data_IF_122783413995
#
_entry.id   IF_122783413995
#
_cell.length_a   1.000
_cell.length_b   1.000
_cell.length_c   1.000
_cell.angle_alpha   90.00
_cell.angle_beta   90.00
_cell.angle_gamma   90.00
#
_symmetry.space_group_name_H-M   'P 1'
#
loop_
_entity.id
_entity.type
_entity.pdbx_description
1 polymer ?
#
# COMPACT_ATOMS: atom_id res chain seq x y z
N UNK A 1 -24.07 5.13 11.23
CA UNK A 1 -23.49 5.37 10.52
C UNK A 1 -24.13 4.63 9.14
N UNK A 2 -24.34 4.81 8.08
CA UNK A 2 -24.49 3.81 6.94
C UNK A 2 -23.92 2.93 6.35
N UNK A 3 -23.72 1.26 6.27
CA UNK A 3 -23.11 0.92 5.53
C UNK A 3 -21.98 1.17 4.62
N UNK A 4 -23.01 2.19 3.81
CA UNK A 4 -21.81 2.94 2.36
C UNK A 4 -20.59 3.62 3.09
N UNK A 5 -21.40 4.93 4.43
CA UNK A 5 -20.66 5.20 4.79
C UNK A 5 -19.37 4.81 5.26
N UNK A 6 -19.50 3.84 6.21
CA UNK A 6 -18.67 3.18 7.23
C UNK A 6 -17.67 2.18 6.01
N UNK A 7 -18.17 1.71 4.90
CA UNK A 7 -17.02 1.57 3.09
C UNK A 7 -15.99 2.30 2.61
N UNK A 8 -17.15 3.63 2.82
CA UNK A 8 -16.01 4.81 2.32
C UNK A 8 -14.80 5.19 3.39
N UNK A 9 -15.58 5.40 4.33
CA UNK A 9 -14.96 5.84 5.16
C UNK A 9 -13.49 4.36 5.92
N UNK A 10 -13.77 3.43 5.99
CA UNK A 10 -12.78 2.45 5.67
C UNK A 10 -11.51 2.23 4.20
N UNK A 11 -12.37 2.70 3.05
CA UNK A 11 -11.78 2.43 2.02
C UNK A 11 -10.55 3.35 2.17
N UNK A 12 -10.93 5.26 2.54
CA UNK A 12 -10.20 5.99 2.67
C UNK A 12 -9.03 5.79 3.65
N UNK A 13 -9.29 5.42 4.68
CA UNK A 13 -8.54 4.72 6.13
C UNK A 13 -7.56 4.22 5.25
N UNK A 14 -7.94 3.31 4.75
CA UNK A 14 -7.07 2.18 3.89
C UNK A 14 -5.56 2.58 2.73
N UNK A 15 -6.41 3.54 2.28
CA UNK A 15 -5.85 4.11 1.11
C UNK A 15 -4.65 4.84 2.08
N UNK A 16 -4.91 5.86 2.92
CA UNK A 16 -3.82 6.54 3.86
C UNK A 16 -3.19 6.01 4.40
N UNK A 17 -3.13 4.46 4.91
CA UNK A 17 -2.33 3.84 5.54
C UNK A 17 -0.98 3.35 4.54
N UNK A 18 -2.09 2.90 3.43
CA UNK A 18 -1.10 2.10 2.20
C UNK A 18 -0.37 3.41 1.83
N UNK A 19 -0.72 4.77 1.18
CA UNK A 19 0.20 5.87 0.97
C UNK A 19 1.07 6.15 2.10
N UNK A 20 0.94 6.01 3.29
CA UNK A 20 1.96 6.62 4.42
C UNK A 20 2.85 4.80 4.54
N UNK A 21 2.77 4.02 4.44
CA UNK A 21 3.65 2.22 4.04
C UNK A 21 4.32 2.96 2.88
N UNK A 22 3.88 3.30 1.70
CA UNK A 22 5.16 3.15 0.70
C UNK A 22 5.82 4.84 0.57
N UNK A 23 5.18 5.85 0.80
CA UNK A 23 6.20 6.91 1.55
C UNK A 23 7.25 6.57 2.57
N UNK A 24 6.99 6.05 3.46
CA UNK A 24 8.22 4.75 4.48
C UNK A 24 9.14 4.51 3.79
N UNK A 25 8.41 3.32 2.81
CA UNK A 25 9.84 2.63 1.84
C UNK A 25 10.49 3.89 1.11
N UNK A 26 9.85 4.76 0.05
CA UNK A 26 10.49 5.77 -0.42
C UNK A 26 11.67 6.34 0.62
N UNK A 27 11.05 7.07 1.63
CA UNK A 27 11.77 7.83 2.42
C UNK A 27 13.40 6.92 2.67
N UNK A 28 12.87 5.75 3.50
CA UNK A 28 14.26 4.94 4.06
C UNK A 28 15.11 4.60 2.74
N UNK A 29 14.60 4.53 1.45
CA UNK A 29 15.39 4.52 0.06
C UNK A 29 16.29 5.18 -0.27
N UNK A 30 15.52 6.32 -0.01
CA UNK A 30 16.33 7.75 -0.39
C UNK A 30 17.34 7.84 0.56
N UNK A 31 17.00 8.44 1.60
CA UNK A 31 17.57 8.68 2.51
C UNK A 31 18.98 7.75 3.30
N UNK A 32 19.29 6.44 3.17
CA UNK A 32 20.24 5.86 3.20
C UNK A 32 21.22 6.11 2.64
N UNK A 33 21.33 6.56 1.46
CA UNK A 33 22.43 6.96 0.30
C UNK A 33 22.90 8.45 1.01
N UNK A 34 22.48 9.46 1.58
CA UNK A 34 22.33 10.45 2.29
C UNK A 34 23.26 10.88 3.36
N UNK A 35 22.89 9.37 4.09
CA UNK A 35 23.30 9.00 5.75
C UNK A 35 24.71 8.44 5.26
N UNK A 36 25.73 7.98 4.14
CA UNK A 36 26.77 7.88 3.81
C UNK A 36 26.46 5.74 4.33
N UNK A 37 25.33 5.50 4.18
CA UNK A 37 25.26 4.37 4.11
C UNK A 37 24.70 3.25 2.73
N UNK A 38 24.99 4.11 1.92
CA UNK A 38 24.80 2.93 0.77
C UNK A 38 25.62 1.94 0.06
N UNK A 39 26.33 1.47 1.38
CA UNK A 39 27.73 0.09 1.01
C UNK A 39 26.77 -1.37 1.96
N UNK A 40 25.70 -0.48 2.93
CA UNK A 40 24.78 -1.30 3.63
C UNK A 40 22.92 -1.46 3.43
N UNK A 41 23.04 -0.58 2.35
CA UNK A 41 21.96 -0.42 1.98
C UNK A 41 20.84 -1.56 1.49
N UNK A 42 21.61 -2.85 1.12
CA UNK A 42 20.81 -3.97 0.59
C UNK A 42 20.26 -4.54 2.17
N UNK A 43 20.90 -4.90 3.10
CA UNK A 43 21.35 -5.03 4.22
C UNK A 43 20.03 -4.56 5.65
N UNK A 44 20.49 -3.31 5.45
CA UNK A 44 19.43 -2.71 6.03
C UNK A 44 17.71 -2.41 5.59
N UNK A 45 17.77 -2.89 3.99
CA UNK A 45 16.28 -3.00 3.69
C UNK A 45 15.58 -4.18 3.75
N UNK A 46 16.52 -4.99 3.69
CA UNK A 46 16.42 -6.84 4.05
C UNK A 46 15.97 -6.85 5.65
N UNK A 47 16.52 -5.85 6.41
CA UNK A 47 16.59 -5.85 7.36
C UNK A 47 15.21 -5.06 7.93
N UNK A 48 14.57 -4.00 7.39
CA UNK A 48 13.63 -3.74 7.35
C UNK A 48 12.14 -4.23 7.46
N UNK A 49 12.53 -5.26 5.84
CA UNK A 49 11.66 -5.85 5.43
C UNK A 49 11.22 -6.98 6.29
N UNK A 50 12.72 -7.84 7.02
CA UNK A 50 11.80 -9.14 7.92
C UNK A 50 11.22 -8.43 9.34
N UNK A 51 11.28 -6.96 9.51
CA UNK A 51 10.88 -6.80 10.76
C UNK A 51 9.36 -6.98 10.54
N UNK A 52 9.26 -6.89 11.89
CA UNK A 52 7.46 -7.61 12.57
C UNK A 52 7.04 -6.43 13.35
N UNK A 53 5.68 -5.98 12.92
CA UNK A 53 4.97 -4.98 13.69
C UNK A 53 3.55 -5.72 13.83
N UNK A 54 2.99 -5.03 15.13
CA UNK A 54 3.73 -3.73 16.32
C UNK A 54 4.85 -4.15 16.67
N UNK A 55 5.78 -3.51 17.39
CA UNK A 55 7.05 -4.03 17.90
C UNK A 55 6.46 -3.73 19.41
N UNK A 56 5.79 -2.51 19.89
CA UNK A 56 5.32 -2.62 21.76
C UNK A 56 4.00 -3.31 21.63
N UNK A 57 3.76 -4.00 22.74
CA UNK A 57 2.69 -4.54 23.32
C UNK A 57 1.73 -5.53 23.03
N UNK A 58 3.10 -6.41 22.10
CA UNK A 58 2.88 -7.35 21.23
C UNK A 58 3.33 -8.43 21.53
N UNK A 59 3.57 -9.99 21.63
CA UNK A 59 4.64 -10.94 21.56
C UNK A 59 4.93 -10.96 20.28
N UNK A 60 6.24 -11.90 20.16
CA UNK A 60 6.69 -11.83 18.96
C UNK A 60 6.04 -12.64 17.84
N UNK A 61 5.38 -13.85 18.52
CA UNK A 61 4.77 -15.10 17.55
C UNK A 61 3.49 -14.39 17.08
N UNK A 62 3.26 -12.97 18.07
CA UNK A 62 1.30 -12.56 16.95
C UNK A 62 1.57 -11.24 15.85
N UNK A 63 2.84 -11.26 16.10
CA UNK A 63 3.67 -9.82 15.43
C UNK A 63 3.94 -10.32 13.97
N UNK A 64 3.16 -9.03 12.89
CA UNK A 64 2.99 -9.40 11.26
C UNK A 64 4.24 -9.29 10.77
N UNK A 65 4.70 -9.88 10.04
CA UNK A 65 6.19 -9.32 9.01
C UNK A 65 5.55 -7.40 8.22
N UNK A 66 6.57 -6.76 8.56
CA UNK A 66 6.01 -5.70 7.62
C UNK A 66 5.24 -5.92 5.85
N UNK A 67 5.94 -6.92 5.09
CA UNK A 67 5.03 -6.67 3.68
C UNK A 67 3.70 -7.23 3.82
N UNK A 68 3.35 -8.60 5.07
CA UNK A 68 2.21 -8.75 4.91
C UNK A 68 0.74 -7.70 5.41
N UNK A 69 1.48 -7.05 6.01
CA UNK A 69 0.78 -5.40 6.25
C UNK A 69 0.52 -4.54 5.08
N UNK A 70 1.43 -4.52 3.83
CA UNK A 70 1.22 -3.67 2.44
C UNK A 70 -0.15 -4.60 1.85
N UNK A 71 0.33 -6.18 1.85
CA UNK A 71 -0.53 -7.14 1.35
C UNK A 71 -1.93 -7.16 1.52
N UNK A 72 -2.11 -7.03 2.98
CA UNK A 72 -3.45 -7.16 3.82
C UNK A 72 -3.90 -5.72 3.51
N UNK A 73 -3.54 -4.71 3.85
CA UNK A 73 -3.97 -3.08 3.20
C UNK A 73 -4.45 -3.06 1.97
N UNK A 74 -4.07 -3.56 0.73
CA UNK A 74 -3.86 -3.55 -1.04
C UNK A 74 -5.45 -4.69 -0.79
N UNK A 75 -5.05 -5.77 0.16
CA UNK A 75 -6.65 -6.83 -0.36
C UNK A 75 -7.95 -5.93 -0.04
N UNK A 76 -7.84 -5.55 1.04
CA UNK A 76 -8.94 -4.90 2.11
C UNK A 76 -8.90 -3.56 1.35
N UNK A 77 -8.31 -2.49 0.40
CA UNK A 77 -8.39 -1.69 -0.67
C UNK A 77 -9.32 -2.34 -1.47
N UNK A 78 -8.93 -3.36 -2.25
CA UNK A 78 -9.23 -3.79 -3.29
C UNK A 78 -10.90 -4.11 -2.99
N UNK A 79 -11.15 -5.52 -1.88
CA UNK A 79 -12.22 -5.48 -1.31
C UNK A 79 -13.23 -4.34 -1.07
N UNK A 80 -12.91 -2.92 -0.64
CA UNK A 80 -13.69 -2.21 0.07
C UNK A 80 -13.53 -1.43 -1.65
N UNK A 81 -12.59 -1.57 -1.88
CA UNK A 81 -13.14 -0.83 -3.28
C UNK A 81 -14.33 -1.48 -4.35
N UNK A 82 -14.30 -2.57 -4.29
CA UNK A 82 -15.43 -3.38 -5.23
C UNK A 82 -17.09 -3.47 -4.85
N UNK A 83 -16.96 -3.69 -3.23
CA UNK A 83 -18.61 -3.11 -2.71
C UNK A 83 -18.54 -1.79 -2.76
N UNK A 84 -17.35 -0.72 -3.07
CA UNK A 84 -18.44 0.31 -3.29
C UNK A 84 -18.86 0.46 -4.70
N UNK A 85 -18.28 -0.15 -5.55
CA UNK A 85 -18.31 0.26 -7.35
C UNK A 85 -19.50 -1.04 -8.26
N UNK A 86 -20.58 -1.04 -7.32
CA UNK A 86 -21.78 -1.92 -7.90
C UNK A 86 -22.70 -1.13 -8.74
N UNK A 87 -22.25 0.13 -9.40
CA UNK A 87 -22.98 0.83 -10.31
C UNK A 87 -21.76 2.22 -10.81
N UNK A 88 -20.61 2.30 -11.39
CA UNK A 88 -19.73 3.17 -11.57
C UNK A 88 -20.55 4.33 -12.56
N UNK A 89 -20.51 5.76 -12.32
CA UNK A 89 -21.06 6.60 -12.67
C UNK A 89 -19.53 6.24 -14.55
N UNK A 90 -18.64 6.18 -14.55
CA UNK A 90 -17.74 6.21 -15.33
C UNK A 90 -17.01 4.95 -15.52
N UNK A 91 -17.46 4.03 -16.21
CA UNK A 91 -16.96 2.22 -16.45
C UNK A 91 -15.17 2.88 -17.18
N UNK A 92 -15.19 3.20 -17.57
CA UNK A 92 -13.53 3.57 -17.73
C UNK A 92 -12.70 3.85 -16.64
N UNK A 93 -13.10 5.11 -15.83
CA UNK A 93 -12.25 5.09 -14.54
C UNK A 93 -12.35 4.01 -13.64
N UNK A 94 -13.64 3.39 -13.41
CA UNK A 94 -13.42 2.22 -12.66
C UNK A 94 -12.55 1.17 -12.84
N UNK A 95 -12.51 0.60 -14.28
CA UNK A 95 -11.57 -0.36 -14.85
C UNK A 95 -10.45 0.28 -14.81
N UNK A 96 -9.77 1.65 -14.97
CA UNK A 96 -8.40 2.12 -14.50
C UNK A 96 -8.09 2.00 -13.36
N UNK A 97 -8.91 2.47 -12.33
CA UNK A 97 -8.99 2.33 -11.28
C UNK A 97 -8.24 0.37 -10.72
N UNK A 98 -9.73 -0.38 -10.97
CA UNK A 98 -9.15 -1.78 -11.21
C UNK A 98 -7.82 -2.23 -11.34
N UNK A 99 -7.10 -1.69 -13.01
CA UNK A 99 -5.71 -2.36 -12.84
C UNK A 99 -4.52 -1.79 -12.62
N UNK A 100 -4.76 -0.60 -11.89
CA UNK A 100 -3.82 0.16 -10.86
C UNK A 100 -3.97 -0.42 -9.66
N UNK A 101 -5.18 -0.44 -8.98
CA UNK A 101 -5.09 -1.95 -8.11
C UNK A 101 -4.41 -3.12 -8.60
N UNK A 102 -4.68 -3.86 -9.42
CA UNK A 102 -4.36 -4.82 -9.67
C UNK A 102 -2.60 -4.82 -9.68
N UNK A 103 -2.04 -3.95 -10.59
CA UNK A 103 -0.78 -3.55 -10.33
C UNK A 103 0.05 -3.46 -8.91
N UNK A 104 -0.43 -2.79 -8.14
CA UNK A 104 -0.10 -2.00 -6.90
C UNK A 104 -0.39 -4.19 -5.86
N UNK A 105 -1.16 -4.24 -6.37
CA UNK A 105 -1.51 -6.10 -5.74
C UNK A 105 0.19 -6.97 -6.31
N UNK A 106 0.10 -6.84 -7.57
CA UNK A 106 1.27 -7.49 -7.54
C UNK A 106 3.21 -7.17 -7.25
N UNK A 107 2.88 -5.73 -7.34
CA UNK A 107 3.84 -4.63 -6.64
C UNK A 107 4.26 -5.71 -4.96
N UNK A 108 3.09 -5.51 -4.45
CA UNK A 108 3.26 -6.27 -3.15
C UNK A 108 3.42 -7.63 -3.26
N UNK A 109 2.72 -8.49 -3.53
CA UNK A 109 3.22 -9.76 -4.04
C UNK A 109 4.84 -9.87 -4.38
N UNK A 110 5.46 -9.33 -5.43
CA UNK A 110 6.75 -9.38 -5.51
C UNK A 110 7.14 -8.56 -4.39
N UNK A 111 6.88 -7.39 -3.83
CA UNK A 111 7.67 -6.77 -2.81
C UNK A 111 7.78 -8.07 -1.43
N UNK A 112 6.36 -8.91 -1.12
CA UNK A 112 6.38 -9.91 -0.23
C UNK A 112 7.75 -11.20 -0.39
N UNK A 113 7.97 -11.53 -1.27
CA UNK A 113 9.45 -12.17 -2.15
C UNK A 113 10.63 -11.87 -1.86
N UNK A 114 10.84 -10.24 -2.22
CA UNK A 114 12.05 -9.73 -2.46
C UNK A 114 11.91 -7.98 -2.32
N UNK A 115 12.39 -7.94 -1.84
CA UNK A 115 12.90 -6.10 -1.86
C UNK A 115 13.86 -5.83 -3.05
N UNK A 116 13.39 -5.21 -3.70
CA UNK A 116 14.10 -4.45 -4.92
C UNK A 116 13.84 -3.15 -4.95
N UNK A 117 14.58 -1.91 -5.83
CA UNK A 117 14.17 -1.02 -5.66
C UNK A 117 12.93 0.13 -6.99
N UNK A 118 12.65 -1.31 -7.82
CA UNK A 118 11.46 -0.71 -8.08
C UNK A 118 10.47 -1.49 -7.27
N UNK A 119 10.18 -2.28 -6.57
CA UNK A 119 9.00 -2.60 -5.50
C UNK A 119 9.04 -1.72 -4.35
N UNK A 120 10.33 -1.15 -4.09
CA UNK A 120 10.26 -0.35 -3.10
C UNK A 120 9.45 1.51 -3.56
N UNK A 121 9.97 1.69 -4.76
CA UNK A 121 9.61 2.50 -5.27
C UNK A 121 8.71 2.84 -6.01
N UNK A 122 7.83 2.15 -6.72
CA UNK A 122 7.08 1.79 -7.54
C UNK A 122 5.51 2.05 -6.83
N UNK A 123 5.44 1.41 -5.66
CA UNK A 123 4.44 1.54 -4.32
C UNK A 123 3.72 3.04 -4.37
N UNK A 124 4.51 3.89 -4.22
CA UNK A 124 3.53 5.71 -3.69
C UNK A 124 3.16 5.98 -5.00
N UNK A 125 3.68 5.60 -6.75
CA UNK A 125 3.11 6.74 -7.52
C UNK A 125 1.96 5.56 -7.92
N UNK A 126 1.85 4.48 -7.28
CA UNK A 126 0.70 3.52 -7.64
C UNK A 126 -0.80 4.17 -6.47
N UNK A 127 -0.04 4.31 -5.56
CA UNK A 127 -1.09 4.25 -4.47
C UNK A 127 -1.48 5.54 -4.01
N UNK A 128 -1.24 6.89 -5.02
CA UNK A 128 -1.22 8.06 -5.35
C UNK A 128 -2.07 7.89 -6.31
N UNK A 129 -1.62 7.35 -7.54
CA UNK A 129 -3.08 7.24 -8.42
C UNK A 129 -4.37 6.59 -8.54
N UNK A 130 -4.36 5.44 -7.39
CA UNK A 130 -5.49 5.09 -6.95
C UNK A 130 -6.48 5.72 -6.13
N UNK A 131 -5.60 6.39 -5.28
CA UNK A 131 -6.19 7.59 -4.32
C UNK A 131 -6.72 8.94 -5.08
N UNK A 132 -6.39 9.24 -5.73
CA UNK A 132 -6.25 10.43 -7.22
C UNK A 132 -7.59 9.76 -8.07
N UNK A 133 -7.83 8.50 -8.24
CA UNK A 133 -9.09 7.92 -9.27
C UNK A 133 -10.01 7.54 -8.65
N UNK A 134 -9.80 7.80 -7.48
CA UNK A 134 -10.88 7.30 -5.67
C UNK A 134 -11.75 8.39 -5.66
N UNK A 135 -10.68 9.86 -5.87
CA UNK A 135 -11.36 10.68 -5.47
C UNK A 135 -12.11 11.53 -6.77
N UNK A 136 -11.82 11.24 -7.96
CA UNK A 136 -12.56 11.55 -9.31
C UNK A 136 -13.48 10.65 -9.11
N UNK A 137 -13.75 9.36 -9.07
CA UNK A 137 -15.13 9.14 -8.92
C UNK A 137 -15.89 8.77 -8.08
N UNK A 138 -15.63 9.93 -6.66
CA UNK A 138 -16.57 10.30 -6.20
C UNK A 138 -17.39 11.50 -6.71
N UNK A 139 -17.06 12.36 -7.11
CA UNK A 139 -16.89 13.45 -8.13
C UNK A 139 -17.89 13.12 -9.61
N UNK A 140 -18.05 12.28 -9.88
CA UNK A 140 -18.43 11.60 -11.22
C UNK A 140 -19.79 10.70 -10.76
#
# INVERSE_FOLDING_TARGET
>A
MSLHLLLVWLHLVTAVVLTGFALYWAILRLALPRLGLSKRMPELLAAAHGARWPHVGLPFQLRLPVPWLGLLATLFLAATGLLLGEAPADVLLWRAKLLLVGLLLFVQLAFLVRVTDWTLLGQLPLALLVVLLSALAIRS
#
